data_IF_582819944122
#
_entry.id   IF_582819944122
#
_cell.length_a   1.000
_cell.length_b   1.000
_cell.length_c   1.000
_cell.angle_alpha   90.00
_cell.angle_beta   90.00
_cell.angle_gamma   90.00
#
_symmetry.space_group_name_H-M   'P 1'
#
loop_
_entity.id
_entity.type
_entity.pdbx_description
1 polymer ?
#
# COMPACT_ATOMS: atom_id res chain seq x y z
N UNK A 1 9.07 -2.88 -16.27
CA UNK A 1 8.45 -2.32 -14.79
C UNK A 1 6.87 -1.41 -14.78
N UNK A 2 6.16 -1.94 -14.46
CA UNK A 2 4.78 -1.62 -14.52
C UNK A 2 4.43 -0.32 -13.51
N UNK A 3 4.40 0.86 -14.19
CA UNK A 3 3.94 1.85 -12.99
C UNK A 3 2.37 2.13 -12.94
N UNK A 4 1.70 1.98 -13.45
CA UNK A 4 0.27 1.52 -13.32
C UNK A 4 -0.81 0.88 -14.22
N UNK A 5 -1.64 1.02 -13.47
CA UNK A 5 -3.07 -0.16 -14.19
C UNK A 5 -4.45 0.60 -14.12
N UNK A 6 -4.90 0.77 -15.53
CA UNK A 6 -6.40 1.00 -15.48
C UNK A 6 -7.44 -0.18 -15.45
N UNK A 7 -8.02 0.08 -14.74
CA UNK A 7 -8.97 -1.55 -14.66
C UNK A 7 -10.40 -1.15 -14.30
N UNK A 8 -11.07 -2.28 -14.19
CA UNK A 8 -12.90 -2.55 -13.71
C UNK A 8 -12.18 -3.08 -12.05
N UNK A 9 -12.60 -2.28 -11.14
CA UNK A 9 -12.37 -2.96 -9.98
C UNK A 9 -13.97 -4.66 -9.61
N UNK A 10 -13.26 -5.44 -9.72
CA UNK A 10 -13.92 -6.79 -9.62
C UNK A 10 -14.22 -7.15 -8.41
N UNK A 11 -13.50 -6.53 -7.32
CA UNK A 11 -13.50 -7.49 -5.43
C UNK A 11 -13.03 -6.40 -5.04
N UNK A 12 -13.61 -6.40 -3.34
CA UNK A 12 -12.84 -5.47 -2.51
C UNK A 12 -12.97 -6.73 -1.54
N UNK A 13 -11.99 -6.94 -0.27
CA UNK A 13 -11.60 -7.62 0.84
C UNK A 13 -11.05 -6.48 1.76
N UNK A 14 -10.74 -6.81 2.51
CA UNK A 14 -10.33 -6.09 4.08
C UNK A 14 -8.72 -5.27 3.61
N UNK A 15 -8.09 -5.85 2.85
CA UNK A 15 -6.82 -5.20 2.44
C UNK A 15 -6.21 -5.26 1.33
N UNK A 16 -6.93 -5.73 0.35
CA UNK A 16 -6.84 -5.79 -1.02
C UNK A 16 -7.96 -5.65 -2.00
N UNK A 17 -7.42 -5.05 -3.04
CA UNK A 17 -8.47 -5.12 -4.19
C UNK A 17 -8.22 -6.07 -5.11
N UNK A 18 -8.95 -6.32 -6.17
CA UNK A 18 -9.01 -7.22 -7.56
C UNK A 18 -9.54 -6.09 -8.65
N UNK A 19 -8.43 -5.81 -9.85
CA UNK A 19 -8.80 -4.75 -10.95
C UNK A 19 -8.41 -5.75 -12.15
N UNK A 20 -9.14 -5.83 -12.91
CA UNK A 20 -9.39 -6.66 -14.26
C UNK A 20 -9.04 -5.81 -15.17
N UNK A 21 -8.00 -5.81 -15.66
CA UNK A 21 -6.98 -5.43 -17.05
C UNK A 21 -6.42 -6.65 -18.13
N UNK A 22 -7.06 -6.13 -19.27
CA UNK A 22 -6.80 -6.89 -20.43
C UNK A 22 -6.92 -8.50 -20.06
N UNK A 23 -8.04 -8.74 -19.63
CA UNK A 23 -8.88 -10.35 -19.20
C UNK A 23 -7.79 -10.65 -17.78
N UNK A 24 -7.05 -10.02 -17.16
CA UNK A 24 -6.10 -10.56 -16.27
C UNK A 24 -6.96 -9.71 -14.72
N UNK A 25 -7.07 -10.87 -13.82
CA UNK A 25 -7.38 -10.28 -12.52
C UNK A 25 -5.72 -9.82 -11.53
N UNK A 26 -5.77 -8.53 -11.45
CA UNK A 26 -4.62 -8.48 -10.49
C UNK A 26 -5.22 -7.96 -8.69
N UNK A 27 -4.84 -9.03 -8.35
CA UNK A 27 -4.76 -8.66 -6.79
C UNK A 27 -3.84 -7.92 -6.18
N UNK A 28 -4.55 -6.89 -5.73
CA UNK A 28 -3.44 -5.55 -4.96
C UNK A 28 -3.87 -4.76 -4.06
N UNK A 29 -3.06 -5.17 -3.10
CA UNK A 29 -3.02 -4.84 -1.57
C UNK A 29 -2.74 -2.78 -1.71
N UNK A 30 -4.07 -2.25 -1.08
CA UNK A 30 -4.36 -0.94 -0.76
C UNK A 30 -4.51 -0.50 1.05
N UNK A 31 -3.89 0.89 0.97
CA UNK A 31 -4.65 1.19 2.28
C UNK A 31 -5.69 1.18 2.61
N UNK A 32 -6.27 2.02 1.78
CA UNK A 32 -8.12 1.85 2.33
C UNK A 32 -8.91 1.35 1.02
N UNK A 33 -9.34 -0.03 1.15
CA UNK A 33 -10.29 -0.51 0.55
C UNK A 33 -11.58 -0.01 0.19
N UNK A 34 -12.12 0.53 1.45
CA UNK A 34 -13.31 0.84 1.10
C UNK A 34 -13.46 1.91 0.59
N UNK A 35 -12.27 2.58 -0.15
CA UNK A 35 -12.51 4.01 -0.77
C UNK A 35 -12.20 3.48 -2.18
N UNK A 36 -12.42 2.39 -2.58
CA UNK A 36 -12.73 1.86 -4.08
C UNK A 36 -14.24 1.48 -4.36
N UNK A 37 -14.84 1.64 -5.61
CA UNK A 37 -16.09 1.30 -6.00
C UNK A 37 -16.17 0.02 -6.62
N UNK A 38 -16.75 -1.29 -6.30
CA UNK A 38 -17.03 -2.40 -7.29
C UNK A 38 -17.96 -1.74 -8.52
N UNK A 39 -17.29 -2.34 -9.63
CA UNK A 39 -17.66 -2.09 -10.83
C UNK A 39 -17.15 -1.04 -11.56
N UNK A 40 -16.24 -0.23 -11.27
CA UNK A 40 -15.73 0.98 -11.74
C UNK A 40 -14.43 0.94 -12.31
N UNK A 41 -13.70 2.16 -13.37
CA UNK A 41 -12.78 2.11 -14.12
C UNK A 41 -12.07 2.77 -13.31
N UNK A 42 -10.64 1.91 -12.81
CA UNK A 42 -10.07 3.83 -11.93
C UNK A 42 -8.05 3.04 -12.39
N UNK A 43 -7.45 4.54 -12.82
CA UNK A 43 -6.62 4.30 -12.35
C UNK A 43 -5.23 4.14 -11.41
N UNK A 44 -4.76 3.20 -10.86
CA UNK A 44 -4.14 2.91 -10.20
C UNK A 44 -2.52 2.83 -9.99
N UNK A 45 -1.97 3.13 -9.34
CA UNK A 45 -0.36 3.49 -9.36
C UNK A 45 0.72 1.98 -8.48
N UNK A 46 1.13 1.19 -9.44
CA UNK A 46 1.33 0.00 -8.96
C UNK A 46 3.74 0.07 -8.51
N UNK A 47 3.10 -0.54 -7.01
CA UNK A 47 4.50 -0.87 -7.14
C UNK A 47 4.65 -2.54 -6.65
N UNK A 48 5.14 -3.47 -7.24
CA UNK A 48 5.85 -4.52 -7.60
C UNK A 48 6.59 -4.84 -6.21
N UNK A 49 6.71 -5.64 -5.21
CA UNK A 49 7.16 -6.02 -4.27
C UNK A 49 7.62 -7.31 -4.02
N UNK A 50 8.85 -8.03 -4.44
CA UNK A 50 9.79 -8.89 -4.34
C UNK A 50 10.13 -9.46 -3.56
N UNK A 51 10.08 -10.13 -2.48
CA UNK A 51 10.62 -10.23 -1.15
C UNK A 51 11.10 -12.44 -1.87
N UNK A 52 11.83 -12.87 -1.17
CA UNK A 52 12.60 -14.60 -0.86
C UNK A 52 12.22 -15.00 0.23
N UNK A 53 11.30 -16.21 -0.08
CA UNK A 53 10.86 -16.87 1.22
C UNK A 53 12.02 -17.51 1.54
N UNK A 54 11.47 -18.20 2.79
CA UNK A 54 12.38 -19.24 3.19
C UNK A 54 12.55 -20.66 2.88
N UNK A 55 12.10 -20.76 1.80
CA UNK A 55 12.24 -22.13 0.70
C UNK A 55 13.01 -21.73 -0.42
N UNK A 56 13.80 -20.58 -0.36
CA UNK A 56 13.94 -20.68 -1.40
C UNK A 56 12.74 -19.80 -3.08
N UNK A 57 12.09 -19.37 -2.39
CA UNK A 57 11.06 -19.35 -3.47
C UNK A 57 11.09 -17.84 -3.74
N UNK A 58 10.34 -17.28 -4.98
CA UNK A 58 10.56 -15.35 -4.71
C UNK A 58 8.77 -15.52 -4.62
N UNK A 59 8.55 -14.45 -3.21
CA UNK A 59 7.12 -13.93 -3.13
C UNK A 59 6.88 -12.36 -3.92
N UNK A 60 5.98 -12.33 -4.89
CA UNK A 60 5.59 -11.40 -5.75
C UNK A 60 4.45 -10.55 -5.22
N UNK A 61 4.08 -9.37 -4.33
CA UNK A 61 3.00 -8.60 -4.41
C UNK A 61 2.82 -7.27 -4.99
N UNK A 62 1.43 -6.72 -5.59
CA UNK A 62 1.34 -5.62 -5.63
C UNK A 62 0.62 -4.62 -4.95
N UNK A 63 1.37 -3.19 -4.53
CA UNK A 63 0.71 -2.32 -4.00
C UNK A 63 0.08 -1.39 -4.91
N UNK A 64 -0.99 -0.52 -4.58
CA UNK A 64 -1.42 -0.08 -5.00
C UNK A 64 -2.09 1.69 -4.56
N UNK A 65 -1.95 2.80 -5.21
CA UNK A 65 -2.44 3.76 -4.71
C UNK A 65 -2.92 4.89 -5.55
N UNK A 66 -3.88 5.56 -5.08
CA UNK A 66 -5.07 6.61 -5.50
C UNK A 66 -4.39 7.47 -6.72
N UNK A 67 -3.36 7.47 -5.92
CA UNK A 67 -2.28 8.96 -6.76
C UNK A 67 -1.00 8.87 -6.84
N UNK A 68 -0.34 9.79 -7.56
CA UNK A 68 1.15 8.89 -7.18
C UNK A 68 1.81 9.43 -6.20
N UNK A 69 1.13 10.46 -5.52
CA UNK A 69 2.18 11.32 -4.51
C UNK A 69 1.92 10.33 -3.64
N UNK A 70 0.53 9.39 -2.75
CA UNK A 70 1.11 8.41 -2.04
C UNK A 70 2.02 7.43 -2.21
N UNK A 71 2.23 6.99 -3.51
CA UNK A 71 2.95 6.15 -4.29
C UNK A 71 4.59 6.68 -4.04
N UNK A 72 5.21 7.98 -4.01
CA UNK A 72 5.97 8.20 -3.69
C UNK A 72 6.00 8.25 -2.42
N UNK A 73 5.06 8.29 -1.46
CA UNK A 73 5.34 8.25 -0.13
C UNK A 73 5.90 7.15 0.32
N UNK A 74 4.87 6.01 -0.33
CA UNK A 74 5.29 4.81 0.29
C UNK A 74 6.51 3.99 -0.37
N UNK A 75 7.20 4.68 -1.53
CA UNK A 75 8.51 4.54 -1.65
C UNK A 75 9.63 4.94 -0.74
N UNK A 76 9.14 5.99 -0.08
CA UNK A 76 9.99 6.69 1.02
C UNK A 76 9.73 6.46 2.50
N UNK A 77 8.77 5.68 2.50
CA UNK A 77 8.75 4.69 3.45
C UNK A 77 9.77 3.78 3.60
N UNK A 78 9.52 2.77 2.22
CA UNK A 78 10.45 1.39 2.37
C UNK A 78 11.67 1.72 2.26
N UNK A 79 12.54 2.97 2.16
CA UNK A 79 13.69 3.38 2.12
C UNK A 79 14.34 3.18 3.66
N UNK A 80 13.39 3.61 4.47
CA UNK A 80 13.66 3.69 5.84
C UNK A 80 13.83 2.21 6.52
N UNK A 81 14.93 2.43 7.53
CA UNK A 81 15.40 0.71 7.77
C UNK A 81 14.12 0.28 8.92
N UNK A 82 13.64 -0.59 9.09
CA UNK A 82 12.52 -1.56 9.74
C UNK A 82 11.08 -1.65 9.39
N UNK A 83 11.10 -0.59 8.15
CA UNK A 83 9.66 -0.55 7.26
C UNK A 83 9.59 -0.98 6.05
N UNK A 84 8.71 -2.39 6.51
CA UNK A 84 8.60 -2.60 5.38
C UNK A 84 6.89 -2.35 4.58
N UNK A 85 6.74 -3.15 3.18
CA UNK A 85 5.28 -2.76 2.90
C UNK A 85 4.33 -2.83 3.23
N UNK A 86 4.10 -4.11 4.55
CA UNK A 86 3.04 -3.92 5.05
C UNK A 86 2.73 -2.56 6.02
N UNK A 87 3.84 -2.55 6.93
CA UNK A 87 3.89 -1.43 7.43
C UNK A 87 3.64 -0.13 7.11
N UNK A 88 4.44 -0.07 5.76
CA UNK A 88 4.39 1.60 5.22
C UNK A 88 2.81 1.24 4.56
N UNK A 89 1.97 0.79 4.26
CA UNK A 89 0.85 0.58 3.76
C UNK A 89 -0.18 0.98 5.10
N UNK A 90 0.16 0.41 6.52
CA UNK A 90 -0.37 0.94 7.27
C UNK A 90 -0.09 2.58 7.80
N UNK A 91 1.22 2.91 7.39
CA UNK A 91 1.83 3.89 8.29
C UNK A 91 0.85 5.36 6.97
N UNK A 92 0.48 4.69 5.88
CA UNK A 92 -0.09 5.71 4.77
C UNK A 92 -1.61 5.85 5.09
N UNK A 93 -2.63 5.31 5.94
CA UNK A 93 -3.57 5.63 6.83
C UNK A 93 -3.72 7.12 7.00
N UNK A 94 -2.76 7.65 8.13
CA UNK A 94 -2.24 8.89 8.51
C UNK A 94 -2.29 10.40 7.52
N UNK A 95 -2.43 10.86 8.21
CA UNK A 95 -2.06 12.55 7.71
C UNK A 95 -0.73 12.34 7.44
N UNK A 96 -1.06 12.85 6.12
CA UNK A 96 0.46 12.97 4.77
C UNK A 96 1.58 14.00 5.30
N UNK A 97 0.91 14.94 5.59
CA UNK A 97 1.73 16.15 6.36
C UNK A 97 2.34 15.55 7.95
N UNK A 98 1.88 14.57 8.55
CA UNK A 98 2.19 14.21 9.58
C UNK A 98 3.92 13.20 9.04
N UNK A 99 3.20 12.01 8.29
CA UNK A 99 4.44 11.00 8.03
C UNK A 99 5.60 11.86 7.19
N UNK A 100 5.51 12.75 6.22
CA UNK A 100 6.22 14.01 5.76
C UNK A 100 7.01 14.09 6.57
N UNK A 101 6.70 15.28 7.69
CA UNK A 101 7.60 15.66 9.02
C UNK A 101 8.34 14.26 9.72
N UNK A 102 7.68 13.16 9.89
CA UNK A 102 8.62 12.04 10.91
C UNK A 102 9.32 11.58 9.72
N UNK A 103 9.30 11.30 8.41
CA UNK A 103 10.38 11.26 7.37
C UNK A 103 11.67 11.56 7.42
N UNK A 104 11.06 13.25 6.80
CA UNK A 104 11.97 14.35 7.14
C UNK A 104 12.58 14.29 8.33
N UNK A 105 12.97 13.97 9.88
CA UNK A 105 13.13 13.84 11.20
C UNK A 105 13.51 12.52 10.89
N UNK A 106 13.63 11.33 10.12
CA UNK A 106 13.88 10.22 10.28
C UNK A 106 13.12 9.16 11.23
N UNK A 107 12.26 9.92 11.70
CA UNK A 107 11.64 9.14 13.32
C UNK A 107 10.51 8.00 12.65
N UNK A 108 11.38 6.77 12.90
CA UNK A 108 11.34 5.43 12.65
C UNK A 108 10.22 4.93 13.87
N UNK A 109 10.51 5.62 15.27
CA UNK A 109 9.87 4.94 16.21
C UNK A 109 8.70 5.98 15.96
N UNK A 110 8.15 6.88 15.59
CA UNK A 110 7.03 8.04 15.70
C UNK A 110 6.28 7.11 14.63
N UNK A 111 6.41 6.92 13.61
CA UNK A 111 5.65 6.13 11.94
C UNK A 111 5.67 5.00 12.76
N UNK A 112 5.99 4.14 13.77
CA UNK A 112 5.73 2.86 14.06
C UNK A 112 4.63 2.76 15.15
N UNK A 113 4.64 3.92 15.79
CA UNK A 113 3.63 3.82 16.61
C UNK A 113 2.08 4.72 16.05
N UNK A 114 2.67 5.51 15.00
CA UNK A 114 1.13 5.51 13.85
C UNK A 114 0.43 4.58 13.80
N UNK A 115 1.13 3.26 13.50
CA UNK A 115 0.44 2.04 13.31
C UNK A 115 0.22 1.33 14.15
N UNK A 116 0.54 1.03 15.19
CA UNK A 116 0.16 0.80 16.32
C UNK A 116 -0.75 1.46 17.39
N UNK A 117 -1.70 2.50 16.83
CA UNK A 117 -1.88 3.69 17.38
C UNK A 117 -3.61 2.78 16.64
N UNK A 118 -2.86 2.93 14.96
CA UNK A 118 -4.51 2.42 14.33
C UNK A 118 -4.58 0.71 14.73
N UNK A 119 -3.62 0.12 14.99
CA UNK A 119 -3.88 -1.07 14.92
C UNK A 119 -5.37 -0.96 16.33
N UNK A 120 -4.87 -0.58 17.46
CA UNK A 120 -5.42 -0.26 19.02
C UNK A 120 -6.88 -0.03 17.96
N UNK A 121 -7.12 1.37 17.77
CA UNK A 121 -7.95 1.98 17.33
C UNK A 121 -9.38 0.73 16.42
N UNK A 122 -8.41 0.17 15.58
CA UNK A 122 -9.57 -0.76 14.77
C UNK A 122 -9.99 -2.00 15.76
N UNK A 123 -9.33 -2.46 16.95
CA UNK A 123 -9.93 -3.66 17.56
C UNK A 123 -10.79 -3.30 18.62
N UNK A 124 -11.07 -1.97 18.70
CA UNK A 124 -12.38 -1.00 19.58
C UNK A 124 -13.44 -0.97 18.70
#
# INVERSE_FOLDING_TARGET
MVSYIIGKITSLNKKTITVESNWTGYVINVTNPELFELGKVRKIYLHKHTSLTNKNSVNEEYYGFVNYDQKEMFLKLLSLNGIGPKTAVQILKNDLSLIKNMILSKDVKGLSACQSINEKVARQ
#
